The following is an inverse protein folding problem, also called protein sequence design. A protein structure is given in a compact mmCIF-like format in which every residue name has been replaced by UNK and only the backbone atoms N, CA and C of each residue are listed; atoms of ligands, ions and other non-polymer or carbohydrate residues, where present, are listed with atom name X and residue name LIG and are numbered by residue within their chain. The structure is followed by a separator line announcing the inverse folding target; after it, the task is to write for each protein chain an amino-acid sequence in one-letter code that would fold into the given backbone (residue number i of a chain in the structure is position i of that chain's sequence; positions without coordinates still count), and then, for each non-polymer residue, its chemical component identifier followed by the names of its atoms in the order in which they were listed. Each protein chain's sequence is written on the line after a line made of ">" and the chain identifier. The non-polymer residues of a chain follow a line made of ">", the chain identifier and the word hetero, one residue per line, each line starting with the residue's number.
data_IF_724477596079
#
_entry.id   IF_724477596079
#
_cell.length_a   1.000
_cell.length_b   1.000
_cell.length_c   1.000
_cell.angle_alpha   90.00
_cell.angle_beta   90.00
_cell.angle_gamma   90.00
#
_symmetry.space_group_name_H-M   'P 1'
#
loop_
_entity.id
_entity.type
_entity.pdbx_description
1 polymer ?
2 polymer ?
3 non-polymer ?
4 non-polymer ?
5 water ?
#
# COMPACT_ATOMS: atom_id res chain seq x y z
N UNK A 5 -12.51 21.68 -14.90
CA UNK A 5 -11.67 22.13 -16.03
C UNK A 5 -10.72 20.99 -16.42
N UNK A 6 -10.02 21.19 -17.54
CA UNK A 6 -8.95 20.30 -17.96
C UNK A 6 -7.58 20.96 -17.77
N UNK A 7 -6.78 20.35 -16.91
CA UNK A 7 -5.46 20.85 -16.52
C UNK A 7 -4.35 20.17 -17.32
N UNK A 8 -4.56 18.93 -17.77
CA UNK A 8 -3.52 18.23 -18.53
C UNK A 8 -3.52 18.69 -19.99
N UNK A 9 -2.32 18.87 -20.56
CA UNK A 9 -2.23 19.25 -21.97
C UNK A 9 -2.33 18.03 -22.88
N UNK A 10 -2.35 16.81 -22.30
CA UNK A 10 -2.23 15.58 -23.09
C UNK A 10 -2.52 14.41 -22.16
N UNK A 11 -3.31 13.42 -22.62
CA UNK A 11 -3.68 12.29 -21.77
C UNK A 11 -2.64 11.15 -21.86
N UNK A 12 -1.41 11.45 -21.38
CA UNK A 12 -0.27 10.55 -21.46
C UNK A 12 0.61 10.79 -20.24
N UNK A 13 1.52 9.84 -20.00
CA UNK A 13 2.52 10.00 -18.93
C UNK A 13 3.28 11.31 -19.15
N UNK A 14 3.63 11.63 -20.41
CA UNK A 14 4.31 12.89 -20.68
C UNK A 14 3.47 14.10 -20.28
N UNK A 15 2.16 14.11 -20.56
CA UNK A 15 1.31 15.21 -20.16
C UNK A 15 1.22 15.33 -18.62
N UNK A 16 1.22 14.18 -17.94
CA UNK A 16 1.20 14.20 -16.47
C UNK A 16 2.50 14.79 -15.94
N UNK A 17 3.64 14.37 -16.53
CA UNK A 17 4.94 14.88 -16.09
C UNK A 17 5.02 16.40 -16.24
N UNK A 18 4.55 16.96 -17.38
CA UNK A 18 4.55 18.40 -17.60
C UNK A 18 3.70 19.10 -16.53
N UNK A 19 2.56 18.49 -16.18
CA UNK A 19 1.70 19.04 -15.15
C UNK A 19 2.41 19.00 -13.79
N UNK A 20 3.04 17.87 -13.46
CA UNK A 20 3.73 17.73 -12.18
C UNK A 20 4.84 18.79 -12.03
N UNK A 21 5.50 19.13 -13.14
CA UNK A 21 6.62 20.08 -13.14
C UNK A 21 6.14 21.52 -12.99
N UNK A 22 4.83 21.73 -13.17
CA UNK A 22 4.28 23.07 -13.21
C UNK A 22 3.99 23.58 -11.81
N UNK A 23 3.79 24.89 -11.71
CA UNK A 23 3.46 25.51 -10.43
C UNK A 23 2.10 25.03 -9.91
N UNK A 24 1.26 24.43 -10.77
CA UNK A 24 -0.09 24.06 -10.38
C UNK A 24 -0.10 22.82 -9.49
N UNK A 25 0.94 22.00 -9.62
CA UNK A 25 0.95 20.72 -8.92
C UNK A 25 1.69 20.84 -7.59
N UNK A 26 0.96 21.18 -6.52
CA UNK A 26 1.55 21.50 -5.21
C UNK A 26 1.37 20.36 -4.21
N UNK A 27 0.24 19.65 -4.31
CA UNK A 27 -0.13 18.61 -3.36
C UNK A 27 -0.50 17.33 -4.11
N UNK A 28 0.21 16.25 -3.77
CA UNK A 28 0.00 14.96 -4.43
C UNK A 28 -0.42 13.94 -3.39
N UNK A 29 -1.46 13.16 -3.72
CA UNK A 29 -1.79 12.00 -2.89
C UNK A 29 -1.48 10.74 -3.70
N UNK A 30 -0.82 9.76 -3.04
CA UNK A 30 -0.58 8.47 -3.64
C UNK A 30 -1.57 7.47 -3.07
N UNK A 31 -2.21 6.67 -3.94
CA UNK A 31 -3.01 5.53 -3.51
C UNK A 31 -2.34 4.27 -4.04
N UNK A 32 -1.93 3.36 -3.13
CA UNK A 32 -1.06 2.29 -3.54
C UNK A 32 -1.57 0.94 -3.05
N UNK A 33 -1.22 -0.11 -3.82
CA UNK A 33 -1.52 -1.48 -3.45
C UNK A 33 -0.39 -2.46 -3.74
N UNK A 34 -0.79 -3.74 -3.90
CA UNK A 34 0.13 -4.89 -3.92
C UNK A 34 1.22 -4.75 -4.96
N UNK A 35 0.88 -4.15 -6.11
CA UNK A 35 1.79 -3.96 -7.23
C UNK A 35 3.06 -3.16 -6.93
N UNK A 36 3.04 -2.30 -5.88
CA UNK A 36 4.24 -1.54 -5.56
C UNK A 36 5.24 -2.36 -4.75
N UNK A 37 4.86 -3.57 -4.33
CA UNK A 37 5.67 -4.36 -3.42
C UNK A 37 6.09 -5.69 -4.05
N UNK A 38 5.56 -6.02 -5.23
CA UNK A 38 5.82 -7.33 -5.82
C UNK A 38 7.30 -7.52 -6.15
N UNK A 39 8.00 -6.45 -6.53
CA UNK A 39 9.41 -6.54 -6.89
C UNK A 39 10.29 -6.62 -5.64
N UNK A 40 9.69 -6.36 -4.47
CA UNK A 40 10.36 -6.53 -3.19
C UNK A 40 10.16 -7.96 -2.70
N UNK A 41 9.49 -8.76 -3.52
CA UNK A 41 9.22 -10.15 -3.19
C UNK A 41 8.08 -10.31 -2.18
N UNK A 42 7.20 -9.30 -2.10
CA UNK A 42 6.05 -9.37 -1.24
C UNK A 42 4.90 -10.02 -2.02
N UNK A 43 4.27 -11.10 -1.51
CA UNK A 43 3.19 -11.77 -2.23
C UNK A 43 1.95 -10.92 -2.50
N UNK A 44 1.31 -11.13 -3.66
CA UNK A 44 0.29 -10.25 -4.19
C UNK A 44 -1.11 -10.69 -3.73
N UNK A 45 -1.54 -11.86 -4.22
CA UNK A 45 -2.84 -12.47 -3.93
C UNK A 45 -3.97 -11.86 -4.77
N UNK A 46 -3.66 -10.90 -5.65
CA UNK A 46 -4.68 -10.31 -6.51
C UNK A 46 -5.22 -11.38 -7.46
N UNK A 47 -4.31 -12.16 -8.05
CA UNK A 47 -4.64 -13.25 -8.95
C UNK A 47 -3.56 -14.33 -8.88
N UNK A 48 -3.57 -15.19 -7.83
CA UNK A 48 -2.49 -16.18 -7.62
C UNK A 48 -2.31 -17.16 -8.79
N UNK A 53 -2.65 -21.24 -4.96
CA UNK A 53 -3.88 -21.87 -4.40
C UNK A 53 -3.57 -23.25 -3.85
N UNK A 54 -2.61 -23.95 -4.48
CA UNK A 54 -2.26 -25.31 -4.14
C UNK A 54 -1.69 -25.38 -2.73
N UNK A 55 -0.98 -24.31 -2.34
CA UNK A 55 -0.31 -24.24 -1.05
C UNK A 55 -1.35 -24.34 0.08
N UNK A 56 -2.57 -23.87 -0.20
CA UNK A 56 -3.58 -23.69 0.82
C UNK A 56 -4.22 -25.02 1.22
N UNK A 57 -4.14 -26.02 0.35
CA UNK A 57 -4.86 -27.29 0.48
C UNK A 57 -4.66 -27.89 1.87
N UNK A 58 -3.40 -27.85 2.34
CA UNK A 58 -2.97 -28.55 3.54
C UNK A 58 -3.68 -28.00 4.79
N UNK A 59 -4.26 -26.80 4.66
CA UNK A 59 -4.92 -26.14 5.78
C UNK A 59 -6.40 -26.53 5.84
N UNK A 60 -6.94 -26.97 4.69
CA UNK A 60 -8.34 -27.38 4.57
C UNK A 60 -9.25 -26.21 4.90
N UNK A 61 -9.17 -25.15 4.09
CA UNK A 61 -10.02 -23.98 4.26
C UNK A 61 -11.40 -24.27 3.67
N UNK A 62 -12.48 -23.64 4.17
CA UNK A 62 -13.80 -23.72 3.55
C UNK A 62 -13.78 -23.18 2.12
N UNK A 63 -12.98 -22.12 1.93
CA UNK A 63 -12.70 -21.53 0.62
C UNK A 63 -11.41 -20.71 0.74
N UNK A 64 -10.57 -20.64 -0.32
CA UNK A 64 -9.29 -19.92 -0.25
C UNK A 64 -9.30 -18.57 0.46
N UNK A 65 -10.32 -17.75 0.17
CA UNK A 65 -10.35 -16.38 0.66
C UNK A 65 -10.62 -16.32 2.16
N UNK A 66 -10.99 -17.47 2.75
CA UNK A 66 -11.29 -17.53 4.18
C UNK A 66 -10.04 -17.25 5.02
N UNK A 67 -8.86 -17.42 4.42
CA UNK A 67 -7.62 -17.24 5.16
C UNK A 67 -7.37 -15.76 5.47
N UNK A 68 -8.05 -14.87 4.73
CA UNK A 68 -7.91 -13.43 4.93
C UNK A 68 -9.19 -12.82 5.52
N UNK A 69 -10.08 -13.68 6.04
CA UNK A 69 -11.36 -13.22 6.58
C UNK A 69 -11.33 -13.33 8.11
N UNK A 70 -11.92 -12.32 8.78
CA UNK A 70 -11.73 -12.16 10.22
C UNK A 70 -12.46 -13.27 10.98
N UNK A 71 -13.64 -13.66 10.48
CA UNK A 71 -14.48 -14.64 11.16
C UNK A 71 -13.71 -15.94 11.35
N UNK A 72 -13.08 -16.42 10.27
CA UNK A 72 -12.34 -17.67 10.28
C UNK A 72 -11.08 -17.56 11.13
N UNK A 73 -10.32 -16.47 10.97
CA UNK A 73 -9.09 -16.29 11.72
C UNK A 73 -9.36 -16.41 13.22
N UNK A 74 -10.47 -15.80 13.67
CA UNK A 74 -10.90 -15.86 15.06
C UNK A 74 -11.05 -17.31 15.50
N UNK A 75 -11.77 -18.10 14.68
CA UNK A 75 -12.11 -19.48 15.01
C UNK A 75 -10.87 -20.37 14.90
N UNK A 76 -10.07 -20.15 13.85
CA UNK A 76 -8.91 -21.00 13.55
C UNK A 76 -7.74 -20.14 13.09
N UNK A 77 -6.89 -19.64 14.01
CA UNK A 77 -5.77 -18.78 13.64
C UNK A 77 -4.56 -19.53 13.06
N UNK A 78 -4.54 -20.85 13.22
CA UNK A 78 -3.38 -21.65 12.85
C UNK A 78 -3.01 -21.47 11.38
N UNK A 79 -3.94 -21.64 10.40
CA UNK A 79 -3.60 -21.47 8.98
C UNK A 79 -2.85 -20.18 8.68
N UNK A 80 -3.36 -19.04 9.16
CA UNK A 80 -2.83 -17.73 8.82
C UNK A 80 -1.35 -17.62 9.22
N UNK A 81 -1.01 -18.05 10.45
CA UNK A 81 0.33 -17.87 10.97
C UNK A 81 1.32 -18.81 10.31
N UNK A 82 0.81 -19.97 9.86
CA UNK A 82 1.62 -20.95 9.16
C UNK A 82 1.90 -20.46 7.74
N UNK A 83 0.93 -19.76 7.14
CA UNK A 83 1.11 -19.17 5.82
C UNK A 83 2.07 -17.99 5.92
N UNK A 84 2.02 -17.28 7.05
CA UNK A 84 2.92 -16.18 7.34
C UNK A 84 4.36 -16.69 7.49
N UNK A 85 4.52 -17.89 8.06
CA UNK A 85 5.85 -18.49 8.18
C UNK A 85 6.40 -18.79 6.80
N UNK A 86 5.59 -19.48 6.01
CA UNK A 86 5.98 -20.11 4.75
C UNK A 86 6.24 -19.06 3.68
N UNK A 87 5.51 -17.93 3.76
CA UNK A 87 5.63 -16.89 2.74
C UNK A 87 6.39 -15.68 3.29
N UNK A 88 6.84 -15.75 4.54
CA UNK A 88 7.51 -14.62 5.17
C UNK A 88 8.75 -14.23 4.36
N UNK A 89 8.88 -12.97 3.90
CA UNK A 89 10.06 -12.54 3.15
C UNK A 89 11.36 -12.59 3.94
N UNK A 90 12.45 -13.00 3.27
CA UNK A 90 13.77 -13.07 3.86
C UNK A 90 14.36 -11.69 4.19
N UNK A 91 13.96 -10.68 3.41
CA UNK A 91 14.44 -9.31 3.55
C UNK A 91 13.26 -8.36 3.34
N UNK A 92 13.40 -7.13 3.85
CA UNK A 92 12.41 -6.07 3.67
C UNK A 92 13.08 -4.86 3.04
N UNK A 93 13.22 -4.90 1.70
CA UNK A 93 13.86 -3.86 0.91
C UNK A 93 12.82 -3.14 0.06
N UNK A 94 12.50 -1.86 0.34
CA UNK A 94 11.48 -1.16 -0.44
C UNK A 94 11.89 -1.05 -1.90
N UNK A 95 10.89 -0.87 -2.76
CA UNK A 95 11.12 -0.82 -4.20
C UNK A 95 11.39 0.60 -4.70
N UNK A 96 11.73 0.72 -5.99
CA UNK A 96 11.88 1.99 -6.66
C UNK A 96 10.62 2.84 -6.44
N UNK A 97 9.45 2.19 -6.52
CA UNK A 97 8.18 2.88 -6.33
C UNK A 97 8.09 3.50 -4.93
N UNK A 98 8.45 2.74 -3.88
CA UNK A 98 8.51 3.30 -2.54
C UNK A 98 9.44 4.52 -2.49
N UNK A 99 10.61 4.41 -3.14
CA UNK A 99 11.60 5.47 -3.08
C UNK A 99 11.16 6.69 -3.88
N UNK A 100 10.34 6.48 -4.92
CA UNK A 100 9.76 7.58 -5.66
C UNK A 100 8.82 8.37 -4.74
N UNK A 101 8.04 7.68 -3.90
CA UNK A 101 7.22 8.37 -2.93
C UNK A 101 8.06 9.11 -1.89
N UNK A 102 9.21 8.54 -1.50
CA UNK A 102 10.17 9.24 -0.65
C UNK A 102 10.63 10.55 -1.31
N UNK A 103 10.89 10.51 -2.63
CA UNK A 103 11.27 11.73 -3.33
C UNK A 103 10.15 12.76 -3.29
N UNK A 104 8.89 12.34 -3.45
CA UNK A 104 7.79 13.29 -3.37
C UNK A 104 7.74 13.95 -1.98
N UNK A 105 8.07 13.16 -0.94
CA UNK A 105 8.09 13.66 0.43
C UNK A 105 9.20 14.70 0.56
N UNK A 106 10.39 14.35 0.09
CA UNK A 106 11.56 15.20 0.22
C UNK A 106 11.35 16.50 -0.53
N UNK A 107 10.63 16.43 -1.67
CA UNK A 107 10.38 17.61 -2.50
C UNK A 107 9.13 18.39 -2.10
N UNK A 108 8.49 18.02 -0.99
CA UNK A 108 7.40 18.80 -0.42
C UNK A 108 6.11 18.65 -1.22
N UNK A 109 6.02 17.56 -2.00
CA UNK A 109 4.87 17.39 -2.86
C UNK A 109 3.89 16.39 -2.26
N UNK A 110 4.37 15.50 -1.38
CA UNK A 110 3.51 14.43 -0.90
C UNK A 110 2.64 14.93 0.25
N UNK A 111 1.33 15.00 -0.01
CA UNK A 111 0.36 15.32 1.03
C UNK A 111 0.08 14.08 1.87
N UNK A 112 -0.14 12.92 1.23
CA UNK A 112 -0.40 11.69 1.96
C UNK A 112 -0.24 10.50 1.02
N UNK A 113 0.22 9.38 1.59
CA UNK A 113 0.16 8.09 0.90
C UNK A 113 -0.85 7.21 1.63
N UNK A 114 -1.92 6.84 0.92
CA UNK A 114 -2.90 5.87 1.40
C UNK A 114 -2.48 4.52 0.83
N UNK A 115 -2.21 3.55 1.69
CA UNK A 115 -1.70 2.24 1.29
C UNK A 115 -2.66 1.13 1.72
N UNK A 116 -2.84 0.14 0.83
CA UNK A 116 -3.57 -1.08 1.14
C UNK A 116 -2.62 -2.16 1.66
N UNK A 117 -1.32 -1.87 1.66
CA UNK A 117 -0.30 -2.88 1.94
C UNK A 117 0.01 -2.89 3.43
N UNK A 118 0.51 -4.05 3.90
CA UNK A 118 0.72 -4.28 5.33
C UNK A 118 2.18 -4.63 5.60
N UNK A 119 3.06 -4.40 4.61
CA UNK A 119 4.41 -4.92 4.61
C UNK A 119 5.41 -3.96 5.26
N UNK A 120 4.96 -2.75 5.67
CA UNK A 120 5.77 -1.72 6.32
C UNK A 120 6.80 -1.06 5.41
N UNK A 121 6.76 -1.33 4.10
CA UNK A 121 7.85 -0.88 3.25
C UNK A 121 7.82 0.64 3.09
N UNK A 122 6.63 1.27 3.21
CA UNK A 122 6.59 2.72 3.14
C UNK A 122 7.41 3.35 4.27
N UNK A 123 7.28 2.79 5.48
CA UNK A 123 7.98 3.29 6.65
C UNK A 123 9.49 3.06 6.47
N UNK A 124 9.83 1.88 5.95
CA UNK A 124 11.23 1.53 5.76
C UNK A 124 11.87 2.48 4.75
N UNK A 125 11.08 2.94 3.75
CA UNK A 125 11.56 3.86 2.74
C UNK A 125 11.67 5.29 3.28
N UNK A 126 11.15 5.52 4.49
CA UNK A 126 11.34 6.79 5.15
C UNK A 126 10.13 7.72 5.07
N UNK A 127 8.95 7.18 4.73
CA UNK A 127 7.74 7.95 4.97
C UNK A 127 7.42 7.86 6.47
N UNK A 128 7.04 8.99 7.06
CA UNK A 128 6.73 9.07 8.47
C UNK A 128 5.25 8.73 8.68
N UNK A 129 4.88 8.44 9.93
CA UNK A 129 3.50 8.20 10.33
C UNK A 129 2.59 9.27 9.73
N UNK A 130 2.98 10.54 9.85
CA UNK A 130 2.19 11.69 9.44
C UNK A 130 1.90 11.63 7.94
N UNK A 131 2.79 10.97 7.18
CA UNK A 131 2.66 10.94 5.72
C UNK A 131 1.74 9.80 5.27
N UNK A 132 1.40 8.90 6.20
CA UNK A 132 0.83 7.62 5.81
C UNK A 132 -0.57 7.44 6.35
N UNK A 133 -1.43 6.86 5.52
CA UNK A 133 -2.65 6.22 5.99
C UNK A 133 -2.54 4.74 5.62
N UNK A 134 -2.29 3.91 6.65
CA UNK A 134 -2.20 2.47 6.51
C UNK A 134 -3.61 1.90 6.60
N UNK A 135 -4.30 1.94 5.46
CA UNK A 135 -5.74 1.74 5.38
C UNK A 135 -6.11 0.33 5.85
N UNK A 136 -5.21 -0.63 5.60
CA UNK A 136 -5.48 -2.03 5.91
C UNK A 136 -4.60 -2.49 7.07
N UNK A 137 -4.13 -1.53 7.87
CA UNK A 137 -3.32 -1.80 9.05
C UNK A 137 -1.88 -2.18 8.72
N UNK A 138 -1.19 -2.84 9.66
CA UNK A 138 0.24 -3.06 9.54
C UNK A 138 0.70 -4.24 10.40
N UNK A 139 1.85 -4.81 10.02
CA UNK A 139 2.53 -5.83 10.83
C UNK A 139 3.46 -5.18 11.83
N UNK A 140 3.71 -3.87 11.69
CA UNK A 140 4.74 -3.20 12.47
C UNK A 140 4.44 -3.33 13.96
N UNK A 141 3.14 -3.35 14.30
CA UNK A 141 2.69 -3.56 15.66
C UNK A 141 1.64 -4.68 15.71
N UNK A 142 1.52 -5.32 16.87
CA UNK A 142 0.52 -6.35 17.12
C UNK A 142 -0.09 -6.14 18.50
N UNK A 143 -1.35 -6.56 18.67
CA UNK A 143 -2.08 -6.33 19.91
C UNK A 143 -2.86 -7.56 20.33
N UNK A 144 -2.82 -7.81 21.64
CA UNK A 144 -3.77 -8.65 22.35
C UNK A 144 -5.20 -8.23 21.99
N UNK A 145 -6.06 -9.23 21.75
CA UNK A 145 -7.41 -9.02 21.22
C UNK A 145 -8.40 -8.69 22.33
N UNK A 146 -7.96 -8.71 23.60
CA UNK A 146 -8.84 -8.47 24.73
C UNK A 146 -8.89 -6.98 25.05
N UNK A 147 -10.12 -6.41 25.00
CA UNK A 147 -10.40 -4.99 25.17
C UNK A 147 -9.85 -4.45 26.49
N UNK A 148 -10.02 -5.23 27.57
CA UNK A 148 -9.64 -4.79 28.90
C UNK A 148 -8.11 -4.84 29.07
N UNK A 149 -7.40 -5.12 27.98
CA UNK A 149 -5.97 -5.38 28.06
C UNK A 149 -5.24 -4.66 26.92
N UNK A 150 -5.13 -5.32 25.75
CA UNK A 150 -4.55 -4.77 24.54
C UNK A 150 -3.05 -4.51 24.73
N UNK A 151 -2.32 -5.54 25.18
CA UNK A 151 -0.87 -5.50 25.21
C UNK A 151 -0.35 -5.38 23.78
N UNK A 152 0.63 -4.48 23.57
CA UNK A 152 1.23 -4.24 22.25
C UNK A 152 2.56 -4.97 22.15
N UNK A 153 2.82 -5.54 20.96
CA UNK A 153 4.05 -6.27 20.69
C UNK A 153 4.67 -5.78 19.37
N UNK A 154 6.02 -5.68 19.29
CA UNK A 154 6.68 -5.30 18.03
C UNK A 154 6.83 -6.49 17.09
N UNK A 155 7.33 -6.21 15.88
CA UNK A 155 7.43 -7.21 14.83
C UNK A 155 8.45 -8.28 15.21
N UNK A 156 9.56 -7.86 15.85
CA UNK A 156 10.59 -8.73 16.36
C UNK A 156 9.98 -9.92 17.11
N UNK A 157 9.06 -9.60 18.02
CA UNK A 157 8.38 -10.57 18.87
C UNK A 157 7.42 -11.41 18.03
N UNK A 158 6.83 -10.80 16.99
CA UNK A 158 5.75 -11.41 16.23
C UNK A 158 6.29 -12.53 15.34
N UNK A 159 7.39 -12.27 14.63
CA UNK A 159 7.95 -13.22 13.68
C UNK A 159 8.51 -14.43 14.41
N UNK A 160 9.09 -14.20 15.61
CA UNK A 160 9.67 -15.25 16.42
C UNK A 160 8.59 -16.28 16.75
N UNK A 161 7.35 -15.81 16.94
CA UNK A 161 6.23 -16.67 17.27
C UNK A 161 5.74 -17.40 16.01
N UNK A 162 5.85 -16.72 14.86
CA UNK A 162 5.43 -17.25 13.57
C UNK A 162 6.37 -18.39 13.16
N UNK A 163 7.67 -18.20 13.42
CA UNK A 163 8.68 -19.16 12.99
C UNK A 163 8.61 -20.41 13.84
N UNK A 164 8.41 -20.24 15.16
CA UNK A 164 8.37 -21.33 16.12
C UNK A 164 7.10 -22.15 16.00
N UNK A 165 6.15 -21.65 15.19
CA UNK A 165 4.92 -22.35 14.83
C UNK A 165 4.00 -22.49 16.05
N UNK A 166 4.18 -21.62 17.05
CA UNK A 166 3.28 -21.55 18.20
C UNK A 166 2.53 -20.22 18.14
N UNK A 167 1.20 -20.31 18.24
CA UNK A 167 0.28 -19.19 18.14
C UNK A 167 0.68 -18.10 19.14
N UNK A 168 0.82 -16.83 18.69
CA UNK A 168 1.22 -15.73 19.58
C UNK A 168 0.12 -15.44 20.59
N UNK A 169 0.48 -15.41 21.87
CA UNK A 169 -0.50 -15.19 22.91
C UNK A 169 0.02 -14.19 23.95
N UNK A 170 -0.91 -13.40 24.46
CA UNK A 170 -0.70 -12.54 25.61
C UNK A 170 -0.46 -13.43 26.82
N UNK A 171 0.58 -13.13 27.59
CA UNK A 171 0.88 -13.86 28.81
C UNK A 171 -0.07 -13.40 29.91
N UNK A 172 -0.39 -12.09 29.89
CA UNK A 172 -1.14 -11.42 30.94
C UNK A 172 -2.56 -11.97 31.00
N UNK A 173 -3.20 -12.15 29.84
CA UNK A 173 -4.62 -12.49 29.79
C UNK A 173 -4.86 -13.81 29.07
N UNK A 174 -3.82 -14.35 28.42
CA UNK A 174 -3.86 -15.65 27.78
C UNK A 174 -4.48 -15.59 26.38
N UNK A 175 -5.08 -14.44 26.01
CA UNK A 175 -5.78 -14.35 24.74
C UNK A 175 -4.79 -14.14 23.58
N UNK A 176 -5.31 -14.28 22.36
CA UNK A 176 -4.56 -14.25 21.11
C UNK A 176 -3.95 -12.86 20.88
N UNK A 177 -2.78 -12.81 20.22
CA UNK A 177 -2.21 -11.55 19.76
C UNK A 177 -2.22 -11.51 18.24
N UNK A 178 -2.86 -10.46 17.69
CA UNK A 178 -3.14 -10.30 16.27
C UNK A 178 -2.28 -9.15 15.73
N UNK A 179 -1.61 -9.33 14.58
CA UNK A 179 -0.95 -8.21 13.90
C UNK A 179 -2.01 -7.15 13.61
N UNK A 180 -1.61 -5.87 13.70
CA UNK A 180 -2.55 -4.77 13.56
C UNK A 180 -2.99 -4.64 12.09
N UNK A 181 -3.34 -5.76 11.45
CA UNK A 181 -3.78 -5.75 10.06
C UNK A 181 -5.30 -5.82 10.02
N UNK A 182 -5.89 -5.21 8.99
CA UNK A 182 -7.32 -5.24 8.76
C UNK A 182 -7.67 -6.42 7.86
N UNK A 183 -8.22 -7.49 8.45
CA UNK A 183 -8.76 -8.61 7.70
C UNK A 183 -10.05 -8.19 7.00
N UNK A 184 -10.41 -8.89 5.92
CA UNK A 184 -11.74 -8.72 5.33
C UNK A 184 -12.76 -9.02 6.43
N UNK A 185 -13.81 -8.19 6.53
CA UNK A 185 -14.81 -8.36 7.58
C UNK A 185 -14.55 -7.45 8.76
N UNK A 186 -13.36 -6.83 8.81
CA UNK A 186 -13.03 -5.85 9.83
C UNK A 186 -13.22 -4.46 9.23
N UNK A 187 -13.76 -3.54 10.05
CA UNK A 187 -13.94 -2.15 9.64
C UNK A 187 -12.58 -1.44 9.65
N UNK A 188 -12.43 -0.41 8.81
CA UNK A 188 -11.11 0.21 8.65
C UNK A 188 -10.76 1.09 9.85
N UNK A 189 -9.47 1.47 10.01
CA UNK A 189 -9.04 2.37 11.09
C UNK A 189 -9.59 3.79 11.01
N UNK A 190 -9.75 4.43 12.18
CA UNK A 190 -10.30 5.76 12.32
C UNK A 190 -9.56 6.77 11.46
N UNK A 191 -8.24 6.61 11.38
CA UNK A 191 -7.35 7.53 10.68
C UNK A 191 -7.68 7.60 9.19
N UNK A 192 -8.09 6.47 8.61
CA UNK A 192 -8.50 6.46 7.21
C UNK A 192 -9.61 7.48 6.98
N UNK A 193 -10.63 7.46 7.86
CA UNK A 193 -11.77 8.36 7.66
C UNK A 193 -11.48 9.79 8.04
N UNK A 194 -10.68 10.00 9.08
CA UNK A 194 -10.38 11.36 9.50
C UNK A 194 -9.53 12.07 8.45
N UNK A 195 -8.55 11.36 7.87
CA UNK A 195 -7.68 11.97 6.88
C UNK A 195 -8.45 12.20 5.57
N UNK A 196 -9.32 11.27 5.20
CA UNK A 196 -10.01 11.32 3.92
C UNK A 196 -10.96 12.51 3.90
N UNK A 197 -11.40 12.94 5.09
CA UNK A 197 -12.38 13.99 5.21
C UNK A 197 -11.82 15.32 4.71
N UNK A 198 -10.50 15.53 4.85
CA UNK A 198 -9.94 16.81 4.45
C UNK A 198 -8.80 16.71 3.43
N UNK A 199 -8.16 15.54 3.25
CA UNK A 199 -6.98 15.50 2.41
C UNK A 199 -7.31 15.81 0.94
N UNK A 200 -8.55 15.49 0.56
CA UNK A 200 -8.96 15.53 -0.84
C UNK A 200 -9.46 16.91 -1.24
N UNK A 201 -9.59 17.85 -0.28
CA UNK A 201 -10.16 19.16 -0.57
C UNK A 201 -9.36 19.97 -1.59
N UNK A 202 -8.01 19.96 -1.49
CA UNK A 202 -7.17 20.81 -2.31
C UNK A 202 -6.06 20.01 -3.01
N UNK A 203 -6.35 18.78 -3.40
CA UNK A 203 -5.29 17.92 -3.92
C UNK A 203 -5.13 18.18 -5.42
N UNK A 204 -3.88 18.22 -5.91
CA UNK A 204 -3.60 18.60 -7.29
C UNK A 204 -3.38 17.39 -8.21
N UNK A 205 -3.02 16.23 -7.65
CA UNK A 205 -2.81 15.03 -8.47
C UNK A 205 -3.02 13.80 -7.60
N UNK A 206 -3.70 12.79 -8.13
CA UNK A 206 -3.68 11.47 -7.53
C UNK A 206 -2.71 10.60 -8.34
N UNK A 207 -1.81 9.91 -7.66
CA UNK A 207 -0.98 8.87 -8.28
C UNK A 207 -1.45 7.54 -7.72
N UNK A 208 -2.12 6.74 -8.56
CA UNK A 208 -2.69 5.49 -8.14
C UNK A 208 -1.76 4.40 -8.69
N UNK A 209 -1.06 3.68 -7.80
CA UNK A 209 -0.02 2.77 -8.28
C UNK A 209 -0.20 1.39 -7.65
N UNK A 210 -0.17 0.36 -8.51
CA UNK A 210 -0.12 -1.01 -8.05
C UNK A 210 -1.42 -1.50 -7.42
N UNK A 211 -2.54 -0.83 -7.73
CA UNK A 211 -3.85 -1.28 -7.29
C UNK A 211 -4.84 -1.23 -8.45
N UNK A 212 -5.74 -2.23 -8.49
CA UNK A 212 -6.87 -2.26 -9.41
C UNK A 212 -8.14 -1.69 -8.77
N UNK A 213 -8.01 -1.15 -7.55
CA UNK A 213 -9.12 -0.54 -6.82
C UNK A 213 -10.26 -1.56 -6.68
N UNK A 214 -9.89 -2.76 -6.23
CA UNK A 214 -10.78 -3.92 -6.14
C UNK A 214 -11.40 -4.01 -4.76
N UNK A 215 -10.84 -3.28 -3.80
CA UNK A 215 -11.18 -3.46 -2.40
C UNK A 215 -11.83 -2.17 -1.89
N UNK A 216 -13.01 -2.31 -1.25
CA UNK A 216 -13.76 -1.20 -0.69
C UNK A 216 -13.58 -1.17 0.82
N UNK A 217 -13.65 0.00 1.50
CA UNK A 217 -13.95 1.29 0.87
C UNK A 217 -12.74 2.09 0.34
N UNK A 218 -11.57 1.45 0.33
CA UNK A 218 -10.36 2.10 -0.17
C UNK A 218 -10.57 2.62 -1.59
N UNK A 219 -11.22 1.82 -2.43
CA UNK A 219 -11.39 2.15 -3.84
C UNK A 219 -12.18 3.46 -4.02
N UNK A 220 -13.02 3.80 -3.02
CA UNK A 220 -13.87 4.97 -3.15
C UNK A 220 -13.07 6.27 -2.99
N UNK A 221 -11.80 6.18 -2.57
CA UNK A 221 -10.99 7.37 -2.37
C UNK A 221 -10.86 8.19 -3.65
N UNK A 222 -10.85 7.53 -4.82
CA UNK A 222 -10.58 8.25 -6.07
C UNK A 222 -11.66 9.29 -6.35
N UNK A 223 -12.88 9.05 -5.85
CA UNK A 223 -13.98 9.94 -6.20
C UNK A 223 -14.05 11.16 -5.28
N UNK A 224 -13.16 11.23 -4.28
CA UNK A 224 -13.18 12.30 -3.29
C UNK A 224 -12.46 13.55 -3.77
N UNK A 225 -11.56 13.39 -4.75
CA UNK A 225 -10.81 14.52 -5.28
C UNK A 225 -11.72 15.44 -6.09
N UNK A 226 -11.40 16.76 -6.19
CA UNK A 226 -12.13 17.67 -7.07
C UNK A 226 -12.19 17.14 -8.50
N UNK A 227 -13.20 17.58 -9.27
CA UNK A 227 -13.40 17.04 -10.62
C UNK A 227 -12.24 17.37 -11.55
N UNK A 228 -11.49 18.44 -11.24
CA UNK A 228 -10.40 18.91 -12.07
C UNK A 228 -9.08 18.20 -11.77
N UNK A 229 -9.01 17.43 -10.68
CA UNK A 229 -7.72 16.87 -10.26
C UNK A 229 -7.29 15.73 -11.18
N UNK A 230 -6.16 15.81 -11.94
CA UNK A 230 -5.73 14.69 -12.76
C UNK A 230 -5.40 13.46 -11.94
N UNK A 231 -5.61 12.28 -12.55
CA UNK A 231 -5.37 11.02 -11.86
C UNK A 231 -4.57 10.11 -12.79
N UNK A 232 -3.38 9.69 -12.32
CA UNK A 232 -2.52 8.80 -13.10
C UNK A 232 -2.56 7.42 -12.46
N UNK A 233 -2.87 6.40 -13.28
CA UNK A 233 -2.82 5.02 -12.84
C UNK A 233 -1.55 4.37 -13.42
N UNK A 234 -0.68 3.86 -12.55
CA UNK A 234 0.43 3.00 -12.96
C UNK A 234 0.13 1.60 -12.43
N UNK A 235 -0.19 0.64 -13.33
CA UNK A 235 -0.67 -0.66 -12.86
C UNK A 235 -0.56 -1.70 -13.99
N UNK A 236 -0.63 -2.99 -13.62
CA UNK A 236 -0.66 -4.07 -14.58
C UNK A 236 -1.90 -4.02 -15.48
N UNK A 237 -3.01 -3.44 -14.99
CA UNK A 237 -4.25 -3.42 -15.74
C UNK A 237 -5.04 -2.13 -15.45
N UNK A 238 -5.98 -1.81 -16.35
CA UNK A 238 -6.89 -0.69 -16.14
C UNK A 238 -7.80 -1.02 -14.96
N UNK A 239 -8.06 -0.02 -14.13
CA UNK A 239 -8.86 -0.18 -12.92
C UNK A 239 -9.50 1.16 -12.53
N UNK A 243 -15.05 4.67 -11.76
CA UNK A 243 -14.79 6.12 -11.55
C UNK A 243 -13.89 6.71 -12.63
N UNK A 244 -12.91 5.92 -13.07
CA UNK A 244 -11.85 6.41 -13.94
C UNK A 244 -12.38 6.41 -15.36
N UNK A 245 -12.07 7.49 -16.12
CA UNK A 245 -12.41 7.52 -17.53
C UNK A 245 -11.15 7.84 -18.34
N UNK A 246 -10.51 6.79 -18.86
CA UNK A 246 -9.27 6.95 -19.60
C UNK A 246 -9.56 7.11 -21.08
N UNK A 247 -10.69 6.52 -21.55
CA UNK A 247 -10.80 6.17 -22.96
C UNK A 247 -12.04 6.70 -23.67
N UNK A 248 -13.00 7.28 -22.93
CA UNK A 248 -14.21 7.81 -23.57
C UNK A 248 -13.89 9.08 -24.34
N UNK A 249 -14.85 9.49 -25.20
CA UNK A 249 -14.76 10.77 -25.89
C UNK A 249 -14.88 11.94 -24.93
N UNK A 250 -15.22 11.67 -23.65
CA UNK A 250 -15.26 12.73 -22.67
C UNK A 250 -14.03 12.70 -21.76
N UNK A 251 -13.08 11.79 -22.00
CA UNK A 251 -11.92 11.70 -21.10
C UNK A 251 -11.19 13.04 -21.07
N UNK A 252 -10.77 13.45 -19.86
CA UNK A 252 -10.18 14.78 -19.75
C UNK A 252 -9.05 14.82 -18.72
N UNK A 253 -8.92 13.81 -17.85
CA UNK A 253 -8.03 14.01 -16.68
C UNK A 253 -7.40 12.73 -16.14
N UNK A 254 -7.83 11.57 -16.64
CA UNK A 254 -7.37 10.26 -16.19
C UNK A 254 -6.46 9.65 -17.24
N UNK A 255 -5.31 9.13 -16.81
CA UNK A 255 -4.30 8.56 -17.69
C UNK A 255 -3.91 7.20 -17.10
N UNK A 256 -3.82 6.18 -17.97
CA UNK A 256 -3.43 4.85 -17.54
C UNK A 256 -2.12 4.49 -18.23
N UNK A 257 -1.14 4.13 -17.41
CA UNK A 257 0.12 3.60 -17.91
C UNK A 257 0.23 2.15 -17.43
N UNK A 258 0.23 1.23 -18.41
CA UNK A 258 0.11 -0.17 -18.06
C UNK A 258 1.49 -0.82 -18.08
N UNK A 259 1.83 -1.44 -16.94
CA UNK A 259 3.13 -2.06 -16.76
C UNK A 259 3.44 -2.26 -15.28
N UNK A 260 4.70 -2.60 -15.00
CA UNK A 260 5.12 -2.80 -13.62
C UNK A 260 5.37 -1.44 -13.00
N UNK A 261 5.09 -1.31 -11.70
CA UNK A 261 5.18 -0.04 -11.01
C UNK A 261 6.60 0.52 -11.04
N UNK A 262 7.61 -0.34 -10.90
CA UNK A 262 8.97 0.17 -10.89
C UNK A 262 9.29 0.78 -12.25
N UNK A 263 8.87 0.09 -13.33
CA UNK A 263 9.12 0.61 -14.67
C UNK A 263 8.42 1.95 -14.86
N UNK A 264 7.17 2.05 -14.41
CA UNK A 264 6.43 3.28 -14.58
C UNK A 264 7.00 4.44 -13.77
N UNK A 265 7.41 4.18 -12.53
CA UNK A 265 7.99 5.23 -11.71
C UNK A 265 9.34 5.64 -12.29
N UNK A 266 10.12 4.67 -12.79
CA UNK A 266 11.39 5.03 -13.43
C UNK A 266 11.13 5.96 -14.62
N UNK A 267 10.11 5.62 -15.44
CA UNK A 267 9.75 6.39 -16.61
C UNK A 267 9.32 7.80 -16.25
N UNK A 268 8.50 7.93 -15.18
CA UNK A 268 8.04 9.23 -14.73
C UNK A 268 9.21 10.04 -14.17
N UNK A 269 10.06 9.39 -13.36
CA UNK A 269 11.19 10.10 -12.78
C UNK A 269 12.08 10.66 -13.90
N UNK A 270 12.31 9.85 -14.94
CA UNK A 270 13.14 10.24 -16.09
C UNK A 270 12.55 11.50 -16.74
N UNK A 271 11.22 11.52 -16.94
CA UNK A 271 10.53 12.67 -17.50
C UNK A 271 10.70 13.92 -16.64
N UNK A 272 10.78 13.75 -15.31
CA UNK A 272 10.84 14.85 -14.35
C UNK A 272 12.28 15.26 -14.07
N UNK A 273 13.23 14.50 -14.60
CA UNK A 273 14.65 14.79 -14.39
C UNK A 273 15.17 14.30 -13.03
N UNK A 274 14.47 13.31 -12.45
CA UNK A 274 14.77 12.80 -11.12
C UNK A 274 15.43 11.43 -11.16
N UNK A 275 15.73 10.91 -12.35
CA UNK A 275 16.14 9.52 -12.51
C UNK A 275 17.41 9.23 -11.69
N UNK A 276 18.42 10.10 -11.81
CA UNK A 276 19.69 9.92 -11.13
C UNK A 276 19.51 10.00 -9.62
N UNK A 277 18.77 11.02 -9.16
CA UNK A 277 18.45 11.19 -7.76
C UNK A 277 17.77 9.93 -7.22
N UNK A 278 16.78 9.40 -7.98
CA UNK A 278 16.05 8.23 -7.55
C UNK A 278 17.00 7.03 -7.48
N UNK A 279 17.84 6.85 -8.51
CA UNK A 279 18.70 5.68 -8.57
C UNK A 279 19.72 5.71 -7.43
N UNK A 280 20.26 6.89 -7.14
CA UNK A 280 21.23 7.05 -6.06
C UNK A 280 20.58 6.67 -4.72
N UNK A 281 19.36 7.18 -4.50
CA UNK A 281 18.65 6.96 -3.25
C UNK A 281 18.42 5.46 -3.04
N UNK A 282 17.93 4.78 -4.08
CA UNK A 282 17.66 3.35 -4.00
C UNK A 282 18.97 2.61 -3.68
N UNK A 283 20.04 3.00 -4.37
CA UNK A 283 21.30 2.27 -4.24
C UNK A 283 21.81 2.35 -2.79
N UNK A 284 21.85 3.57 -2.25
CA UNK A 284 22.29 3.84 -0.89
C UNK A 284 21.46 3.04 0.12
N UNK A 285 20.12 3.07 -0.04
CA UNK A 285 19.21 2.56 0.96
C UNK A 285 19.27 1.04 0.97
N UNK A 286 19.32 0.45 -0.23
CA UNK A 286 19.48 -0.98 -0.38
C UNK A 286 20.79 -1.45 0.22
N UNK A 287 21.87 -0.69 0.00
CA UNK A 287 23.18 -1.02 0.53
C UNK A 287 23.14 -1.04 2.06
N UNK A 288 22.46 -0.05 2.66
CA UNK A 288 22.29 -0.01 4.10
C UNK A 288 21.59 -1.27 4.61
N UNK A 289 20.46 -1.62 3.99
CA UNK A 289 19.66 -2.76 4.41
C UNK A 289 20.48 -4.04 4.31
N UNK A 290 21.25 -4.16 3.22
CA UNK A 290 22.08 -5.33 2.95
C UNK A 290 23.13 -5.49 4.05
N UNK A 291 23.57 -4.36 4.61
CA UNK A 291 24.63 -4.34 5.61
C UNK A 291 24.09 -4.75 6.98
N UNK A 292 22.78 -4.60 7.18
CA UNK A 292 22.12 -4.94 8.44
C UNK A 292 21.97 -6.46 8.55
N UNK B 2 -13.86 -3.76 5.54
CA UNK B 2 -13.13 -4.23 4.39
C UNK B 2 -13.85 -5.33 3.65
N UNK B 3 -14.10 -5.06 2.38
CA UNK B 3 -14.90 -5.91 1.52
C UNK B 3 -14.45 -5.81 0.09
N UNK B 4 -14.68 -6.88 -0.69
CA UNK B 4 -14.41 -6.88 -2.13
C UNK B 4 -15.36 -5.99 -2.88
#
# INVERSE_FOLDING_TARGET
>A
GSQKERLLDELTLEGVARYMQSERCRRVICLVGAGISTSAGIPDFRSPSTGLYDNLEKYHLPYPEAIFEISYFKKHPEPFFALAKELYPGQFKPTICHYFMRLLKDKGLLLRCYTQNIDTLERIAGLEQEDLVEAHGTFYTSHCVSASCRHEYPLSWMKEKIFSEVTPKCEDCQSLVKPDIVFFGESLPARFFSCMQSDFLKVDLLLVMGTSLQVQPFASLISKAPLSTPRLLINKEKAGGGGMDFDSKKAYRDVAWLGECDQGCLALAELLGWKKELEDLVRREHASIDAQS
>B
XKRRX
#
